data_IF_856252722661
#
_entry.id   IF_856252722661
#
_cell.length_a   1.000
_cell.length_b   1.000
_cell.length_c   1.000
_cell.angle_alpha   90.00
_cell.angle_beta   90.00
_cell.angle_gamma   90.00
#
_symmetry.space_group_name_H-M   'P 1'
#
loop_
_entity.id
_entity.type
_entity.pdbx_description
1 polymer ?
#
# COMPACT_ATOMS: atom_id res chain seq x y z
N UNK A 1 -7.43 1.46 -34.76
CA UNK A 1 -5.94 0.45 -33.94
C UNK A 1 -6.44 0.53 -32.91
N UNK A 2 -7.51 -0.17 -31.87
CA UNK A 2 -7.67 -0.67 -30.80
C UNK A 2 -7.98 -1.85 -30.64
N UNK A 3 -7.71 -2.97 -31.62
CA UNK A 3 -8.00 -4.28 -31.78
C UNK A 3 -6.44 -5.15 -31.22
N UNK A 4 -5.44 -4.68 -30.82
CA UNK A 4 -4.20 -5.77 -30.71
C UNK A 4 -3.45 -5.75 -28.89
N UNK A 5 -4.41 -4.73 -28.57
CA UNK A 5 -3.99 -4.81 -27.01
C UNK A 5 -4.49 -5.47 -26.59
N UNK A 6 -5.78 -6.25 -26.28
CA UNK A 6 -6.72 -7.11 -25.42
C UNK A 6 -6.51 -8.29 -25.54
N UNK A 7 -5.61 -8.35 -26.49
CA UNK A 7 -5.12 -10.06 -26.77
C UNK A 7 -4.06 -9.80 -25.59
N UNK A 8 -3.11 -9.01 -25.39
CA UNK A 8 -2.03 -9.23 -24.29
C UNK A 8 -2.35 -9.10 -23.06
N UNK A 9 -4.03 -8.74 -22.50
CA UNK A 9 -4.33 -9.45 -21.45
C UNK A 9 -4.89 -10.73 -20.80
N UNK A 10 -5.08 -11.18 -22.36
CA UNK A 10 -5.90 -12.61 -21.93
C UNK A 10 -5.35 -13.31 -21.95
N UNK A 11 -3.71 -13.83 -21.92
CA UNK A 11 -2.79 -14.81 -21.97
C UNK A 11 -2.03 -14.70 -20.22
N UNK A 12 -2.63 -13.91 -19.46
CA UNK A 12 -2.11 -14.23 -17.83
C UNK A 12 -3.00 -14.59 -17.25
N UNK A 13 -4.29 -14.99 -17.74
CA UNK A 13 -5.06 -16.02 -16.97
C UNK A 13 -5.50 -17.38 -17.07
N UNK A 14 -4.60 -17.92 -18.00
CA UNK A 14 -4.83 -19.58 -18.37
C UNK A 14 -3.45 -20.18 -18.01
N UNK A 15 -2.59 -19.68 -17.47
CA UNK A 15 -1.30 -20.28 -17.10
C UNK A 15 -1.64 -21.39 -15.76
N UNK A 16 -2.60 -21.99 -15.13
CA UNK A 16 -2.79 -22.34 -14.23
C UNK A 16 -2.29 -24.03 -14.36
N UNK A 17 -1.19 -24.56 -14.96
CA UNK A 17 -1.08 -25.54 -15.12
C UNK A 17 0.03 -25.92 -14.52
N UNK A 18 0.58 -26.45 -13.18
CA UNK A 18 1.68 -27.07 -13.02
C UNK A 18 2.05 -28.06 -13.23
N UNK A 19 3.29 -27.63 -14.11
CA UNK A 19 4.18 -28.87 -14.81
C UNK A 19 5.28 -28.34 -15.46
N UNK A 20 6.38 -27.49 -15.60
CA UNK A 20 7.52 -27.88 -15.88
C UNK A 20 8.48 -26.52 -15.99
N UNK A 21 9.00 -25.92 -14.38
CA UNK A 21 9.98 -24.91 -13.85
C UNK A 21 10.74 -24.73 -14.83
N UNK A 22 11.46 -24.86 -16.02
CA UNK A 22 12.61 -24.33 -16.81
C UNK A 22 12.52 -24.10 -17.87
N UNK A 23 11.36 -24.09 -18.80
CA UNK A 23 11.31 -24.01 -19.96
C UNK A 23 10.68 -22.08 -20.62
N UNK A 24 11.19 -21.22 -19.44
CA UNK A 24 11.09 -20.16 -20.20
C UNK A 24 11.04 -19.97 -21.77
N UNK A 25 10.33 -19.34 -22.55
CA UNK A 25 10.21 -19.31 -24.22
C UNK A 25 10.86 -18.11 -24.63
N UNK A 26 12.09 -17.62 -23.70
CA UNK A 26 13.15 -16.47 -23.61
C UNK A 26 13.86 -17.72 -24.51
N UNK A 27 14.43 -18.31 -23.83
CA UNK A 27 15.47 -19.22 -24.28
C UNK A 27 15.26 -20.39 -25.23
N UNK A 28 14.45 -19.74 -26.15
CA UNK A 28 14.06 -20.55 -27.47
C UNK A 28 14.34 -19.65 -28.80
N UNK A 29 15.08 -18.04 -28.74
CA UNK A 29 14.63 -17.41 -29.58
C UNK A 29 16.29 -17.37 -30.39
N UNK A 30 16.62 -17.17 -31.45
CA UNK A 30 18.08 -17.22 -32.22
C UNK A 30 18.65 -15.78 -32.01
N UNK A 31 19.75 -15.45 -31.97
CA UNK A 31 20.33 -14.19 -31.74
C UNK A 31 20.40 -13.83 -33.48
N UNK A 32 20.66 -14.20 -34.19
CA UNK A 32 21.04 -14.72 -35.64
C UNK A 32 20.46 -14.00 -36.53
N UNK A 33 19.13 -14.91 -36.58
CA UNK A 33 18.51 -14.90 -37.10
C UNK A 33 16.74 -14.41 -36.18
N UNK A 34 16.73 -13.58 -36.82
CA UNK A 34 15.49 -12.87 -36.21
C UNK A 34 14.17 -13.72 -36.23
N UNK A 35 13.80 -15.09 -36.92
CA UNK A 35 12.67 -15.94 -36.28
C UNK A 35 13.08 -16.76 -35.28
N UNK A 36 11.89 -17.00 -34.72
CA UNK A 36 12.54 -18.28 -33.83
C UNK A 36 13.47 -19.10 -33.91
N UNK A 37 14.23 -19.43 -33.21
CA UNK A 37 15.11 -20.30 -33.37
C UNK A 37 14.36 -22.12 -33.67
N UNK A 38 13.29 -21.75 -33.85
CA UNK A 38 12.54 -23.22 -34.01
C UNK A 38 12.75 -23.78 -35.12
N UNK A 39 13.90 -24.54 -34.54
CA UNK A 39 13.53 -25.86 -35.44
C UNK A 39 12.56 -26.81 -34.15
N UNK A 40 11.26 -26.75 -35.08
CA UNK A 40 10.20 -27.01 -34.47
C UNK A 40 9.85 -28.13 -34.16
N UNK A 41 10.59 -29.68 -34.27
CA UNK A 41 11.18 -30.00 -33.38
C UNK A 41 11.34 -29.69 -32.16
N UNK A 42 12.30 -28.94 -31.66
CA UNK A 42 12.07 -28.42 -30.50
C UNK A 42 11.18 -28.17 -29.40
N UNK A 43 10.13 -27.74 -30.12
CA UNK A 43 8.99 -27.04 -29.39
C UNK A 43 7.91 -28.32 -29.32
N UNK A 44 7.85 -29.24 -30.03
CA UNK A 44 7.14 -30.53 -30.07
C UNK A 44 7.81 -31.18 -28.65
N UNK A 45 9.17 -31.14 -28.56
CA UNK A 45 9.80 -32.02 -27.19
C UNK A 45 9.58 -31.27 -25.86
N UNK A 46 8.67 -29.85 -25.92
CA UNK A 46 8.48 -29.44 -25.08
C UNK A 46 6.96 -28.60 -24.57
N UNK A 47 6.26 -28.36 -25.56
CA UNK A 47 4.76 -28.21 -25.47
C UNK A 47 3.83 -29.19 -25.98
N UNK A 48 2.82 -28.68 -25.86
CA UNK A 48 1.33 -29.70 -26.24
C UNK A 48 1.38 -28.93 -27.86
N UNK A 49 1.56 -30.02 -28.83
CA UNK A 49 0.73 -29.46 -30.19
C UNK A 49 0.10 -28.33 -29.96
N UNK A 50 -0.99 -28.11 -28.97
CA UNK A 50 -2.20 -27.13 -28.83
C UNK A 50 -1.30 -25.54 -28.81
N UNK A 51 -0.84 -25.72 -27.56
CA UNK A 51 0.06 -24.67 -26.74
C UNK A 51 1.38 -23.87 -28.08
N UNK A 52 2.33 -25.16 -28.95
CA UNK A 52 2.82 -25.02 -30.04
C UNK A 52 1.54 -23.78 -31.20
N UNK A 53 0.48 -24.18 -31.20
CA UNK A 53 -0.16 -23.49 -32.15
C UNK A 53 -0.16 -21.95 -31.75
N UNK A 54 -0.46 -21.54 -30.37
CA UNK A 54 -1.06 -20.29 -29.80
C UNK A 54 0.82 -19.63 -29.55
N UNK A 55 1.90 -20.30 -29.09
CA UNK A 55 3.12 -19.92 -29.09
C UNK A 55 3.77 -19.43 -30.77
N UNK A 56 3.53 -19.89 -31.44
CA UNK A 56 3.24 -19.48 -32.87
C UNK A 56 3.02 -18.23 -33.43
N UNK A 57 1.57 -18.41 -32.93
CA UNK A 57 0.87 -16.71 -33.06
C UNK A 57 1.00 -15.47 -32.58
N UNK A 58 2.18 -15.69 -31.62
CA UNK A 58 2.77 -14.27 -30.47
C UNK A 58 3.57 -13.80 -31.53
N UNK A 59 3.22 -12.49 -31.85
CA UNK A 59 4.42 -11.45 -32.96
C UNK A 59 5.23 -11.70 -31.98
N UNK A 60 6.68 -11.64 -32.53
CA UNK A 60 8.22 -11.42 -32.05
C UNK A 60 8.39 -9.96 -32.35
N UNK A 61 8.21 -9.22 -31.86
CA UNK A 61 8.06 -7.59 -31.79
C UNK A 61 10.09 -7.67 -32.19
N UNK A 62 10.04 -6.97 -33.37
CA UNK A 62 11.22 -7.04 -34.04
C UNK A 62 12.08 -5.70 -33.22
N UNK A 63 12.94 -6.33 -31.88
CA UNK A 63 13.38 -5.65 -30.79
C UNK A 63 14.75 -5.12 -31.46
N UNK A 64 14.60 -4.31 -32.73
CA UNK A 64 15.94 -2.90 -32.46
C UNK A 64 15.68 -2.04 -31.60
N UNK A 65 14.64 -1.92 -31.07
CA UNK A 65 14.55 -0.90 -29.56
C UNK A 65 14.39 -1.60 -28.50
N UNK A 66 15.50 -0.54 -27.47
CA UNK A 66 15.11 -0.64 -26.28
C UNK A 66 13.99 -1.07 -25.43
N UNK A 67 13.97 -1.39 -24.43
CA UNK A 67 12.39 -2.09 -23.90
C UNK A 67 12.25 -0.90 -23.29
N UNK A 68 11.15 -0.55 -23.06
CA UNK A 68 10.37 0.73 -22.65
C UNK A 68 9.52 0.59 -21.30
N UNK A 69 9.97 1.00 -20.55
CA UNK A 69 9.02 0.95 -19.65
C UNK A 69 7.00 1.93 -19.48
N UNK A 70 6.61 1.19 -19.92
CA UNK A 70 5.24 1.82 -20.11
C UNK A 70 4.06 1.85 -18.93
N UNK A 71 3.45 2.82 -18.43
CA UNK A 71 2.54 2.63 -18.04
C UNK A 71 0.99 2.96 -17.99
N UNK A 72 0.31 1.13 -17.78
CA UNK A 72 -1.01 0.95 -18.16
C UNK A 72 -1.77 2.47 -17.75
N UNK A 73 -1.85 2.78 -16.56
CA UNK A 73 -2.72 3.98 -16.07
C UNK A 73 -2.79 5.25 -16.19
N UNK A 74 -1.80 5.40 -17.46
CA UNK A 74 -2.23 6.30 -18.35
C UNK A 74 -2.13 6.39 -19.92
N UNK A 75 -3.12 7.03 -20.48
CA UNK A 75 -3.38 6.13 -21.93
C UNK A 75 -2.24 7.12 -22.68
N UNK A 76 -1.31 8.10 -22.86
CA UNK A 76 -0.20 8.35 -23.31
C UNK A 76 0.84 7.38 -22.90
N UNK A 77 0.67 6.09 -22.01
CA UNK A 77 1.65 5.19 -21.43
C UNK A 77 2.99 5.81 -20.61
N UNK A 78 3.06 6.85 -20.43
CA UNK A 78 4.13 7.96 -19.40
C UNK A 78 3.58 7.81 -17.82
N UNK A 79 4.57 7.32 -17.18
CA UNK A 79 4.37 7.23 -16.00
C UNK A 79 4.41 8.85 -15.20
N UNK A 80 3.68 9.29 -14.48
CA UNK A 80 3.58 9.90 -13.52
C UNK A 80 3.12 9.85 -12.09
N UNK A 81 3.33 10.74 -11.29
CA UNK A 81 3.75 10.45 -9.75
C UNK A 81 1.56 10.44 -9.47
N UNK A 82 0.96 11.61 -10.45
CA UNK A 82 0.00 12.00 -10.06
C UNK A 82 -1.09 10.20 -10.74
N UNK A 83 -0.82 9.98 -12.26
CA UNK A 83 -1.40 8.87 -12.56
C UNK A 83 -1.52 7.65 -11.95
N UNK A 84 -0.13 7.34 -10.88
CA UNK A 84 0.21 6.53 -9.75
C UNK A 84 -0.94 6.52 -8.92
N UNK A 85 -1.13 7.46 -8.26
CA UNK A 85 -1.49 8.01 -7.34
C UNK A 85 -2.89 7.68 -7.74
N UNK A 86 -3.76 8.52 -8.53
CA UNK A 86 -4.66 8.34 -8.96
C UNK A 86 -5.46 6.55 -9.16
N UNK A 87 -4.64 5.61 -9.63
CA UNK A 87 -4.57 4.30 -10.32
C UNK A 87 -4.50 3.73 -8.93
N UNK A 88 -3.55 3.88 -8.05
CA UNK A 88 -4.16 3.39 -6.17
C UNK A 88 -5.17 3.87 -5.56
N UNK A 89 -5.59 5.40 -5.92
CA UNK A 89 -6.98 5.86 -4.87
C UNK A 89 -8.03 4.93 -6.05
N UNK A 90 -8.25 4.57 -6.95
CA UNK A 90 -9.37 3.80 -7.74
C UNK A 90 -9.05 2.57 -6.72
N UNK A 91 -8.17 1.94 -6.83
CA UNK A 91 -8.01 0.56 -6.58
C UNK A 91 -8.31 0.48 -4.93
N UNK A 92 -8.36 1.10 -3.88
CA UNK A 92 -8.74 1.45 -3.02
C UNK A 92 -10.40 1.23 -3.08
N UNK A 93 -10.60 2.23 -3.85
CA UNK A 93 -11.89 2.66 -3.77
C UNK A 93 -12.86 1.23 -3.73
N UNK A 94 -12.45 0.41 -5.41
CA UNK A 94 -13.02 -0.16 -5.68
C UNK A 94 -13.08 -1.71 -4.38
N UNK A 95 -12.12 -1.72 -3.71
CA UNK A 95 -11.98 -2.52 -2.87
C UNK A 95 -12.11 -2.72 -1.40
N UNK A 96 -12.73 -1.52 -1.16
CA UNK A 96 -12.94 -1.13 0.32
C UNK A 96 -14.62 -0.47 0.56
N UNK A 97 -15.17 -0.88 -0.11
CA UNK A 97 -16.91 -0.81 -0.23
C UNK A 97 -17.14 -0.96 1.63
N UNK A 98 -16.49 -0.25 2.46
CA UNK A 98 -16.92 -0.58 4.37
C UNK A 98 -17.31 0.48 4.29
N UNK A 99 -18.62 0.92 5.76
CA UNK A 99 -19.00 2.74 5.86
C UNK A 99 -17.69 2.60 6.78
N UNK A 100 -16.88 2.47 7.29
CA UNK A 100 -15.47 3.17 8.05
C UNK A 100 -14.93 4.04 6.84
N UNK A 101 -14.82 4.14 5.64
CA UNK A 101 -13.97 5.02 4.67
C UNK A 101 -14.86 6.37 4.79
N UNK A 102 -16.11 6.59 5.51
CA UNK A 102 -16.94 7.77 5.31
C UNK A 102 -16.37 8.53 6.49
N UNK A 103 -16.59 7.75 7.98
CA UNK A 103 -15.80 8.09 9.27
C UNK A 103 -14.48 8.25 9.16
N UNK A 104 -13.85 8.18 8.70
CA UNK A 104 -12.79 8.26 8.62
C UNK A 104 -11.95 9.66 7.94
N UNK A 105 -12.48 9.30 6.94
CA UNK A 105 -12.63 11.13 5.59
C UNK A 105 -13.12 11.96 6.25
N UNK A 106 -14.38 12.24 7.40
CA UNK A 106 -14.82 13.22 8.18
C UNK A 106 -13.80 13.89 8.86
N UNK A 107 -13.44 12.44 9.71
CA UNK A 107 -12.38 12.72 10.56
C UNK A 107 -10.97 13.64 10.70
N UNK A 108 -10.52 13.10 9.16
CA UNK A 108 -9.09 13.81 8.52
C UNK A 108 -9.39 15.58 8.22
N UNK A 109 -10.31 15.54 7.30
CA UNK A 109 -11.32 16.90 7.01
C UNK A 109 -11.18 18.13 8.33
N UNK A 110 -11.84 17.08 9.85
CA UNK A 110 -12.15 18.20 10.85
C UNK A 110 -10.70 18.32 11.50
N UNK A 111 -9.64 17.10 11.40
CA UNK A 111 -8.72 17.28 12.10
C UNK A 111 -7.76 19.08 11.31
N UNK A 112 -7.82 18.73 9.80
CA UNK A 112 -6.87 19.77 9.13
C UNK A 112 -7.53 21.12 9.02
N UNK A 113 -8.84 20.88 9.52
CA UNK A 113 -9.65 21.91 9.49
C UNK A 113 -9.16 22.98 11.10
N UNK A 114 -8.94 22.57 11.80
CA UNK A 114 -8.59 23.06 13.21
C UNK A 114 -7.57 24.05 13.22
N UNK A 115 -7.70 25.46 13.73
CA UNK A 115 -7.33 26.58 14.20
C UNK A 115 -5.73 25.84 14.58
N UNK A 116 -4.90 25.12 14.50
CA UNK A 116 -3.51 24.94 14.90
C UNK A 116 -2.55 25.19 14.85
N UNK A 117 -1.39 25.47 15.72
CA UNK A 117 -0.39 25.10 14.49
C UNK A 117 -0.02 23.49 13.99
N UNK A 118 0.60 23.41 12.81
CA UNK A 118 0.72 22.07 12.13
C UNK A 118 1.42 21.39 12.74
N UNK A 119 2.37 21.76 13.49
CA UNK A 119 2.98 20.71 14.20
C UNK A 119 2.06 19.89 15.20
N UNK A 120 1.31 20.41 16.27
CA UNK A 120 -0.24 20.30 17.07
C UNK A 120 -1.14 19.23 16.57
N UNK A 121 -1.24 19.29 14.64
CA UNK A 121 -2.00 18.59 14.03
C UNK A 121 -1.95 16.95 13.68
N UNK A 122 -0.24 17.35 13.03
CA UNK A 122 0.64 16.39 12.96
C UNK A 122 0.84 15.39 14.26
N UNK A 123 0.91 15.86 15.57
CA UNK A 123 0.96 15.23 16.92
C UNK A 123 -0.61 14.61 17.32
N UNK A 124 -1.73 14.76 16.58
CA UNK A 124 -3.02 14.44 17.18
C UNK A 124 -3.24 13.59 16.10
N UNK A 125 -2.54 13.64 14.60
CA UNK A 125 -2.72 12.50 14.21
C UNK A 125 -1.83 11.18 14.18
N UNK A 126 -0.82 11.64 14.91
CA UNK A 126 0.51 10.63 15.40
C UNK A 126 -0.68 9.89 16.26
N UNK A 127 -1.44 10.45 17.56
CA UNK A 127 -2.04 9.75 18.79
C UNK A 127 -2.67 9.08 18.45
N UNK A 128 -3.88 9.18 17.09
CA UNK A 128 -5.06 8.51 16.84
C UNK A 128 -4.93 7.18 16.13
N UNK A 129 -3.69 7.59 15.19
CA UNK A 129 -2.99 6.37 14.75
C UNK A 129 -2.15 5.34 15.82
N UNK A 130 -1.92 5.34 16.58
CA UNK A 130 -1.58 5.05 17.89
C UNK A 130 0.16 4.72 17.86
N UNK A 131 0.53 6.20 16.70
CA UNK A 131 1.64 6.07 16.48
C UNK A 131 3.44 6.89 16.83
N UNK A 132 2.78 7.26 18.13
CA UNK A 132 3.60 7.68 19.14
C UNK A 132 4.62 6.89 19.88
N UNK A 133 5.78 7.75 19.61
CA UNK A 133 7.28 6.81 20.74
C UNK A 133 7.02 5.88 21.85
N UNK A 134 5.65 5.65 22.21
CA UNK A 134 5.53 5.43 24.11
C UNK A 134 6.44 3.99 24.01
N UNK A 135 6.55 3.43 25.07
CA UNK A 135 7.03 2.25 25.48
C UNK A 135 6.63 1.29 24.84
N UNK A 136 5.07 0.78 24.89
CA UNK A 136 4.38 0.07 24.53
C UNK A 136 4.70 -0.39 22.68
N UNK A 137 4.49 0.93 22.22
CA UNK A 137 5.15 0.93 20.53
C UNK A 137 6.40 0.59 19.86
N UNK A 138 7.28 1.06 20.89
CA UNK A 138 8.63 0.91 21.00
C UNK A 138 8.85 -1.36 21.34
N UNK A 139 8.11 -1.30 22.25
CA UNK A 139 8.31 -2.97 22.57
C UNK A 139 7.14 -3.74 21.31
N UNK A 140 6.31 -3.54 20.81
CA UNK A 140 5.40 -3.44 19.60
C UNK A 140 6.65 -3.67 18.40
N UNK A 141 7.82 -2.89 18.24
CA UNK A 141 8.66 -2.92 17.28
C UNK A 141 9.85 -3.53 17.68
N UNK A 142 9.63 -4.55 18.96
CA UNK A 142 10.68 -5.28 19.23
C UNK A 142 12.16 -4.54 19.74
N UNK A 143 12.12 -3.08 20.41
CA UNK A 143 12.95 -2.36 20.83
C UNK A 143 13.10 -2.95 22.50
N UNK A 144 14.32 -2.63 23.28
CA UNK A 144 14.45 -3.05 24.18
C UNK A 144 14.10 -1.81 24.83
N UNK A 145 12.90 -1.53 25.44
CA UNK A 145 13.19 -0.04 26.70
C UNK A 145 11.79 -1.05 27.86
N UNK A 146 12.30 0.13 29.13
CA UNK A 146 11.53 -0.22 30.02
C UNK A 146 10.18 0.10 30.02
N UNK A 147 8.86 -0.95 29.87
CA UNK A 147 7.86 -0.51 29.57
C UNK A 147 7.05 0.40 30.86
N UNK A 148 7.79 0.87 31.97
CA UNK A 148 7.74 1.82 32.72
C UNK A 148 7.21 3.51 32.11
N UNK A 149 5.90 3.90 32.22
CA UNK A 149 5.83 5.45 32.52
C UNK A 149 6.80 6.16 33.04
N UNK A 150 7.91 6.98 32.47
CA UNK A 150 8.59 7.86 32.97
C UNK A 150 7.98 8.92 33.47
N UNK A 151 6.79 9.31 33.62
CA UNK A 151 5.71 10.26 34.05
C UNK A 151 5.28 9.72 35.45
N UNK A 152 4.61 9.09 36.04
CA UNK A 152 4.17 8.29 36.67
C UNK A 152 5.04 7.97 37.74
N UNK A 153 5.95 6.64 36.85
CA UNK A 153 6.97 5.78 37.32
C UNK A 153 6.18 4.31 37.99
N UNK A 154 4.88 3.82 37.75
CA UNK A 154 3.90 2.80 38.21
C UNK A 154 3.35 2.36 37.29
N UNK A 155 2.46 2.72 35.84
CA UNK A 155 2.02 1.88 35.18
C UNK A 155 2.51 1.83 33.72
N UNK A 156 2.20 0.86 33.25
CA UNK A 156 3.25 0.61 31.42
C UNK A 156 2.89 2.19 30.48
N UNK A 157 3.20 2.65 30.19
CA UNK A 157 3.53 3.14 29.19
C UNK A 157 2.89 3.01 27.80
N UNK A 158 1.82 3.87 27.51
CA UNK A 158 0.44 3.70 26.40
C UNK A 158 0.19 5.29 26.05
N UNK A 159 0.15 5.37 24.80
CA UNK A 159 -0.51 6.96 24.53
C UNK A 159 -1.64 7.28 25.44
N UNK A 160 -2.82 6.12 25.45
CA UNK A 160 -3.99 6.45 26.43
C UNK A 160 -3.42 6.82 28.10
N UNK A 161 -2.53 5.87 28.59
CA UNK A 161 -1.97 6.15 29.74
C UNK A 161 -1.41 7.74 29.88
N UNK A 162 -0.08 8.27 29.15
CA UNK A 162 0.16 9.34 29.23
C UNK A 162 -0.73 10.62 28.98
N UNK A 163 -1.83 10.59 27.97
CA UNK A 163 -2.57 11.68 28.38
C UNK A 163 -4.01 11.88 28.87
N UNK A 164 -4.50 10.34 29.56
CA UNK A 164 -5.92 10.36 29.99
C UNK A 164 -5.54 9.54 31.63
N UNK A 165 -4.83 8.97 31.75
CA UNK A 165 -4.66 8.19 32.91
C UNK A 165 -3.55 8.43 34.01
N UNK A 166 -2.50 8.92 33.30
CA UNK A 166 -1.37 9.36 33.95
C UNK A 166 -1.46 10.12 35.09
N UNK A 167 -1.12 9.78 36.20
CA UNK A 167 -1.91 11.03 37.73
C UNK A 167 -0.54 12.23 37.33
N UNK A 168 0.70 11.79 37.01
CA UNK A 168 1.45 13.66 36.69
C UNK A 168 0.38 14.32 35.79
N UNK A 169 -0.24 13.64 34.67
CA UNK A 169 -0.27 14.15 33.46
C UNK A 169 -1.94 15.22 33.70
N UNK A 170 -2.68 14.29 34.76
CA UNK A 170 -3.39 15.26 35.29
C UNK A 170 -3.84 16.12 36.27
N UNK A 171 -2.09 15.59 37.08
CA UNK A 171 -1.86 16.87 37.79
C UNK A 171 -1.69 18.27 36.96
N UNK A 172 -0.71 18.14 35.96
CA UNK A 172 -0.22 19.09 35.16
C UNK A 172 -1.49 19.94 34.63
N UNK A 173 -2.48 19.27 33.89
CA UNK A 173 -3.54 19.83 33.10
C UNK A 173 -4.52 20.55 34.41
N UNK A 174 -4.64 19.77 35.02
CA UNK A 174 -5.48 20.44 36.46
C UNK A 174 -5.16 22.02 36.81
N UNK A 175 -3.41 21.75 36.44
CA UNK A 175 -3.18 23.48 37.00
C UNK A 175 -2.72 24.36 36.06
N UNK A 176 -3.05 23.84 34.33
CA UNK A 176 -2.76 24.70 33.39
C UNK A 176 -3.59 25.70 33.06
N UNK A 177 -5.24 25.44 33.68
CA UNK A 177 -5.85 25.67 33.08
C UNK A 177 -6.92 25.84 31.81
N UNK A 178 -5.98 23.96 31.25
CA UNK A 178 -6.17 23.73 29.88
C UNK A 178 -7.56 23.01 29.82
N UNK A 179 -7.71 22.25 31.19
CA UNK A 179 -8.76 21.62 31.19
C UNK A 179 -10.24 21.78 31.51
N UNK A 180 -10.82 21.97 30.42
CA UNK A 180 -12.54 22.12 30.18
C UNK A 180 -12.65 21.23 28.80
N UNK A 181 -11.65 21.45 28.25
CA UNK A 181 -12.36 21.48 26.07
C UNK A 181 -11.33 20.62 25.77
N UNK A 182 -10.21 20.62 26.43
CA UNK A 182 -9.19 19.89 25.48
C UNK A 182 -8.63 18.62 25.89
N UNK A 183 -9.19 18.02 27.42
CA UNK A 183 -9.11 16.87 27.85
C UNK A 183 -10.75 16.55 28.87
N UNK A 184 -11.10 16.42 27.84
CA UNK A 184 -12.26 15.30 28.60
C UNK A 184 -11.40 13.33 28.46
N UNK A 185 -11.67 12.36 28.99
CA UNK A 185 -11.41 11.23 29.05
C UNK A 185 -11.77 10.75 27.64
N UNK A 186 -10.75 11.12 26.84
CA UNK A 186 -10.65 10.65 25.08
C UNK A 186 -9.97 9.61 25.25
N UNK A 187 -10.46 8.55 25.07
CA UNK A 187 -9.80 7.80 23.56
C UNK A 187 -9.98 8.37 22.54
N UNK A 188 -8.59 9.01 22.24
CA UNK A 188 -8.41 8.96 20.60
C UNK A 188 -9.24 8.33 19.83
N UNK A 189 -9.92 7.56 20.01
CA UNK A 189 -10.75 6.37 19.01
C UNK A 189 -12.01 7.30 19.22
N UNK A 190 -12.89 7.69 20.43
CA UNK A 190 -13.80 8.43 20.25
C UNK A 190 -13.51 9.89 19.17
N UNK A 191 -12.54 9.62 18.97
CA UNK A 191 -12.51 11.75 18.32
C UNK A 191 -13.19 11.18 16.63
N UNK A 192 -12.75 9.42 16.17
CA UNK A 192 -13.25 9.37 15.28
C UNK A 192 -14.71 9.29 14.90
N UNK A 193 -15.24 8.83 16.79
CA UNK A 193 -16.86 8.45 16.46
C UNK A 193 -17.81 9.50 17.19
N UNK A 194 -17.16 10.72 17.16
CA UNK A 194 -18.06 12.00 17.34
C UNK A 194 -18.47 12.84 16.46
N UNK A 195 -19.76 12.38 16.54
CA UNK A 195 -21.26 13.35 15.37
C UNK A 195 -21.07 14.51 16.03
#
# INVERSE_FOLDING_TARGET
>A
MASQMDTIHMVSHNLHNQTNHKSSIYNLRNDRCRNWDIDISKLHSKFLPIDIQEIIKIPLANLHRPDIPVWIHNPKRIFTVCSAYQAFSEHKIANSQTSEQGATTKFYNKLWSLNLPGKLKHFLWRAVHNNLPTSDNLLRRKLQVDPTCKLCSKEAESAMHVFNECLYTREVCRNLTIAEEIIKPLDFRDLLESR
#
